data_IF_039637339918
#
_entry.id   IF_039637339918
#
_cell.length_a   1.000
_cell.length_b   1.000
_cell.length_c   1.000
_cell.angle_alpha   90.00
_cell.angle_beta   90.00
_cell.angle_gamma   90.00
#
_symmetry.space_group_name_H-M   'P 1'
#
loop_
_entity.id
_entity.type
_entity.pdbx_description
1 polymer ?
#
# COMPACT_ATOMS: atom_id res chain seq x y z
N UNK A 1 -12.97 8.41 14.71
CA UNK A 1 -12.13 8.13 13.79
C UNK A 1 -11.09 9.23 13.89
N UNK A 2 -10.90 9.38 14.86
CA UNK A 2 -9.65 10.60 14.81
C UNK A 2 -8.43 9.52 15.27
N UNK A 3 -8.36 8.63 14.76
CA UNK A 3 -7.03 8.07 15.60
C UNK A 3 -6.28 7.66 14.50
N UNK A 4 -6.74 7.82 13.45
CA UNK A 4 -5.95 7.85 12.23
C UNK A 4 -5.26 9.23 11.62
N UNK A 5 -3.89 9.23 11.69
CA UNK A 5 -3.14 10.16 11.39
C UNK A 5 -2.01 9.49 10.55
N UNK A 6 -1.71 10.05 9.41
CA UNK A 6 -0.26 9.68 9.00
C UNK A 6 1.02 9.54 9.53
N UNK A 7 1.74 8.55 10.38
CA UNK A 7 2.86 8.58 11.29
C UNK A 7 3.86 7.77 10.23
N UNK A 8 4.97 8.75 9.77
CA UNK A 8 5.51 8.65 9.01
C UNK A 8 7.29 8.18 9.33
N UNK A 9 8.06 7.48 9.42
CA UNK A 9 9.29 7.58 10.38
C UNK A 9 10.33 8.11 9.28
N UNK A 10 10.74 8.61 9.51
CA UNK A 10 12.39 9.72 9.15
C UNK A 10 12.73 8.31 7.62
N UNK A 11 13.22 7.63 8.02
CA UNK A 11 13.54 6.78 6.80
C UNK A 11 12.46 6.56 5.74
N UNK A 12 11.45 6.75 6.07
CA UNK A 12 10.00 6.51 4.73
C UNK A 12 9.55 7.28 4.58
N UNK A 13 10.00 8.74 4.76
CA UNK A 13 10.05 10.08 4.41
C UNK A 13 10.51 10.21 2.48
N UNK A 14 11.40 9.48 2.76
CA UNK A 14 11.96 9.63 0.74
C UNK A 14 11.49 8.75 0.06
N UNK A 15 11.00 7.49 1.03
CA UNK A 15 9.76 6.65 0.05
C UNK A 15 8.64 7.31 -0.38
N UNK A 16 8.14 7.69 0.47
CA UNK A 16 6.96 8.51 0.48
C UNK A 16 7.08 9.70 -1.24
N UNK A 17 8.52 10.35 -0.72
CA UNK A 17 8.46 10.88 -2.31
C UNK A 17 8.51 10.67 -3.05
N UNK A 18 9.17 9.16 -3.42
CA UNK A 18 9.35 8.96 -4.38
C UNK A 18 8.04 8.73 -4.89
N UNK A 19 7.42 8.42 -3.77
CA UNK A 19 5.75 6.99 -4.42
C UNK A 19 4.97 8.80 -4.68
N UNK A 20 4.82 9.50 -4.46
CA UNK A 20 3.88 11.04 -4.55
C UNK A 20 4.65 10.77 -5.90
N UNK A 21 5.89 11.41 -6.23
CA UNK A 21 6.10 11.85 -7.50
C UNK A 21 6.04 10.59 -9.31
N UNK A 22 6.08 9.48 -8.41
CA UNK A 22 5.51 8.62 -9.64
C UNK A 22 4.20 8.39 -9.18
N UNK A 23 3.22 8.74 -8.70
CA UNK A 23 1.67 8.68 -8.64
C UNK A 23 1.27 9.62 -9.48
N UNK A 24 2.38 11.45 -9.37
CA UNK A 24 1.92 12.30 -10.20
C UNK A 24 2.05 12.29 -11.26
N UNK A 25 3.08 11.26 -11.86
CA UNK A 25 2.67 11.03 -13.68
C UNK A 25 1.74 10.66 -13.78
N UNK A 26 0.75 9.65 -13.24
CA UNK A 26 -0.44 9.00 -13.27
C UNK A 26 -1.82 9.45 -13.10
N UNK A 27 -1.69 10.31 -12.16
CA UNK A 27 -2.87 10.28 -11.30
C UNK A 27 -2.73 11.56 -10.77
N UNK A 28 -3.47 12.89 -10.00
CA UNK A 28 -3.47 13.96 -9.26
C UNK A 28 -3.07 13.88 -7.87
N UNK A 29 -1.71 13.55 -7.55
CA UNK A 29 -1.28 12.72 -6.35
C UNK A 29 -1.81 13.35 -5.43
N UNK A 30 -2.20 15.06 -5.51
CA UNK A 30 -2.85 15.56 -4.13
C UNK A 30 -3.65 14.94 -3.53
N UNK A 31 -4.66 14.32 -4.61
CA UNK A 31 -5.78 13.58 -4.24
C UNK A 31 -5.30 12.05 -3.59
N UNK A 32 -4.78 11.67 -4.12
CA UNK A 32 -4.14 10.16 -4.06
C UNK A 32 -3.24 9.76 -2.09
N UNK A 33 -3.11 10.92 -1.75
CA UNK A 33 -2.80 10.92 -0.55
C UNK A 33 -4.07 10.58 0.54
N UNK A 34 -5.39 11.43 -0.26
CA UNK A 34 -5.86 11.56 1.14
C UNK A 34 -6.57 9.83 1.47
N UNK A 35 -6.34 8.98 0.19
CA UNK A 35 -6.63 7.55 0.80
C UNK A 35 -5.69 6.73 1.65
N UNK A 36 -4.47 7.26 1.87
CA UNK A 36 -3.61 6.87 2.43
C UNK A 36 -3.44 7.55 3.72
N UNK A 37 -3.42 5.82 5.32
CA UNK A 37 -2.94 6.48 6.50
C UNK A 37 -2.17 5.41 6.78
N UNK A 38 -1.36 5.29 7.91
CA UNK A 38 -0.63 4.86 8.25
C UNK A 38 -1.82 4.22 9.35
N UNK A 39 -1.42 2.51 9.67
CA UNK A 39 -2.41 1.87 10.68
C UNK A 39 -1.76 0.97 11.34
N UNK A 40 -1.98 0.80 12.77
CA UNK A 40 -1.40 0.05 13.20
C UNK A 40 -2.45 -0.49 14.42
N UNK A 41 -1.92 -2.23 15.02
CA UNK A 41 -3.07 -3.08 15.80
C UNK A 41 -2.43 -3.42 16.85
N UNK A 42 -2.60 -2.73 17.50
CA UNK A 42 -1.70 -2.33 18.98
C UNK A 42 -1.55 -3.87 19.84
N UNK A 43 -2.82 -4.65 19.50
CA UNK A 43 -2.85 -5.98 20.51
C UNK A 43 -1.73 -7.03 19.52
N UNK A 44 -1.94 -6.44 18.36
CA UNK A 44 -1.14 -7.65 17.29
C UNK A 44 0.40 -7.32 17.33
N UNK A 45 1.05 -5.83 17.77
CA UNK A 45 2.27 -4.95 17.13
C UNK A 45 2.24 -5.51 15.83
N UNK A 46 1.08 -5.16 15.06
CA UNK A 46 1.32 -4.96 13.45
C UNK A 46 1.24 -3.77 12.57
N UNK A 47 2.09 -3.07 12.08
CA UNK A 47 1.78 -2.18 11.81
C UNK A 47 2.23 -2.37 9.93
N UNK A 48 1.04 -1.09 9.48
CA UNK A 48 0.69 -1.11 7.97
C UNK A 48 1.41 0.35 7.70
N UNK A 49 2.37 0.05 6.41
CA UNK A 49 2.51 1.53 5.91
C UNK A 49 1.35 2.52 5.64
N UNK A 50 0.77 1.94 4.64
CA UNK A 50 -0.41 2.28 3.69
C UNK A 50 -1.36 1.55 3.79
N UNK A 51 -2.35 2.36 4.28
CA UNK A 51 -3.64 1.38 4.10
C UNK A 51 -4.93 2.55 3.69
N UNK A 52 -5.66 2.09 2.78
CA UNK A 52 -6.97 2.54 2.34
C UNK A 52 -7.93 1.66 2.32
N UNK A 53 -8.85 1.77 3.54
CA UNK A 53 -9.83 1.06 3.69
C UNK A 53 -11.18 1.58 3.48
N UNK A 54 -12.05 0.74 1.94
CA UNK A 54 -13.24 1.04 0.89
C UNK A 54 -13.84 0.70 1.75
N UNK A 55 -15.32 0.69 1.53
CA UNK A 55 -16.53 0.07 1.25
C UNK A 55 -16.17 -1.49 0.55
N UNK A 56 -15.81 -1.65 -0.74
CA UNK A 56 -15.60 -2.57 -1.91
C UNK A 56 -13.80 -3.21 -1.69
N UNK A 57 -13.10 -3.01 -1.15
CA UNK A 57 -11.28 -3.31 -1.46
C UNK A 57 -10.61 -2.52 -0.05
N UNK A 58 -9.77 -3.19 0.12
CA UNK A 58 -8.57 -2.74 1.05
C UNK A 58 -7.47 -2.46 0.34
N UNK A 59 -7.09 -1.56 0.57
CA UNK A 59 -5.32 -1.51 -0.32
C UNK A 59 -4.26 -1.72 0.54
N UNK A 60 -3.32 -2.11 0.35
CA UNK A 60 -1.81 -2.20 1.30
C UNK A 60 -0.94 -1.89 0.65
N UNK A 61 0.20 -0.45 0.55
CA UNK A 61 0.97 -0.57 0.03
C UNK A 61 2.27 -0.38 1.09
N UNK A 62 3.12 -1.12 1.13
CA UNK A 62 4.10 -1.22 2.04
C UNK A 62 5.43 -0.41 0.93
N UNK A 63 6.04 0.40 2.16
CA UNK A 63 7.24 1.29 1.75
C UNK A 63 8.64 0.39 2.00
N UNK A 64 9.55 -0.15 1.14
CA UNK A 64 11.05 -0.06 0.82
C UNK A 64 11.86 0.67 0.42
N UNK A 65 12.92 1.39 1.45
CA UNK A 65 13.71 1.73 0.51
C UNK A 65 15.21 1.36 0.40
N UNK A 66 15.41 0.11 0.82
CA UNK A 66 17.07 -0.51 0.56
C UNK A 66 16.38 -1.94 -0.54
N UNK A 67 17.46 -2.68 -0.61
CA UNK A 67 17.47 -4.24 -1.21
C UNK A 67 16.53 -5.02 -0.15
N UNK A 68 15.83 -5.38 -0.74
CA UNK A 68 15.03 -6.66 -0.16
C UNK A 68 14.56 -7.59 -1.44
N UNK A 69 14.52 -8.62 -0.81
CA UNK A 69 14.11 -9.89 -1.55
C UNK A 69 12.86 -10.35 -2.19
N UNK A 70 12.44 -10.37 -3.05
CA UNK A 70 10.88 -10.46 -3.27
C UNK A 70 10.18 -11.95 -2.59
N UNK A 71 11.36 -12.63 -1.99
CA UNK A 71 10.24 -13.62 -0.90
C UNK A 71 10.47 -13.20 0.78
N UNK A 72 10.37 -12.14 0.72
CA UNK A 72 10.49 -10.88 2.23
C UNK A 72 9.23 -10.36 1.68
N UNK A 73 9.44 -9.49 0.46
CA UNK A 73 7.77 -8.86 0.57
C UNK A 73 6.63 -9.64 0.37
N UNK A 74 7.04 -11.05 -0.12
CA UNK A 74 5.80 -12.02 -0.59
C UNK A 74 5.74 -12.47 1.17
N UNK A 75 6.26 -12.75 2.22
CA UNK A 75 6.27 -12.91 3.34
C UNK A 75 5.46 -11.99 3.76
N UNK A 76 5.99 -10.73 4.02
CA UNK A 76 5.39 -9.76 4.67
C UNK A 76 3.78 -9.26 4.07
N UNK A 77 3.66 -9.52 2.62
CA UNK A 77 2.49 -9.14 2.06
C UNK A 77 1.42 -10.31 2.16
N UNK A 78 1.98 -11.57 2.28
CA UNK A 78 0.89 -12.40 2.88
C UNK A 78 0.32 -12.17 4.34
N UNK A 79 1.44 -12.02 4.99
CA UNK A 79 1.12 -11.94 6.59
C UNK A 79 -0.20 -10.83 6.59
N UNK A 80 0.13 -9.69 6.42
CA UNK A 80 -0.28 -8.34 6.12
C UNK A 80 -2.05 -9.03 5.38
N UNK A 81 -2.38 -9.63 4.29
CA UNK A 81 -3.08 -10.02 3.78
C UNK A 81 -4.38 -10.99 5.13
N UNK A 82 -3.59 -11.97 5.70
CA UNK A 82 -4.08 -12.72 6.69
C UNK A 82 -4.92 -11.54 7.61
N UNK A 83 -3.74 -10.56 8.44
CA UNK A 83 -4.83 -9.83 9.25
C UNK A 83 -5.80 -8.89 8.44
N UNK A 84 -6.29 -8.35 7.43
CA UNK A 84 -6.39 -7.61 7.25
C UNK A 84 -8.30 -8.88 6.32
N UNK A 85 -8.06 -9.60 6.52
CA UNK A 85 -8.92 -10.52 5.83
C UNK A 85 -10.00 -10.68 6.94
N UNK A 86 -9.65 -10.65 8.12
CA UNK A 86 -10.47 -10.38 8.85
C UNK A 86 -11.89 -9.11 8.80
N UNK A 87 -11.26 -8.49 8.00
CA UNK A 87 -12.25 -7.14 7.56
C UNK A 87 -13.37 -7.98 6.35
N UNK A 88 -13.25 -8.94 6.18
CA UNK A 88 -14.10 -9.33 5.00
C UNK A 88 -14.46 -8.94 3.39
N UNK A 89 -13.26 -7.90 3.09
CA UNK A 89 -13.16 -7.44 1.29
C UNK A 89 -11.86 -7.99 0.97
N UNK A 90 -12.17 -7.99 -0.21
CA UNK A 90 -11.19 -8.29 -1.47
C UNK A 90 -9.99 -7.06 -0.53
N UNK A 91 -8.65 -7.77 -0.92
CA UNK A 91 -7.38 -6.99 -0.42
C UNK A 91 -6.67 -7.19 -1.79
N UNK A 92 -5.92 -6.00 -1.98
CA UNK A 92 -4.98 -5.22 -2.94
C UNK A 92 -3.98 -5.21 -2.31
N UNK A 93 -2.29 -6.21 -2.55
CA UNK A 93 -1.21 -6.18 -1.71
C UNK A 93 -0.04 -5.17 -2.87
N UNK A 94 0.66 -3.70 -2.30
CA UNK A 94 1.68 -3.93 -2.91
C UNK A 94 2.34 -3.45 -2.47
N UNK A 95 3.64 -3.64 -2.65
CA UNK A 95 5.42 -3.10 -2.13
C UNK A 95 5.79 -2.10 -3.80
N UNK A 96 5.72 -1.10 -3.09
CA UNK A 96 6.97 0.06 -3.46
C UNK A 96 8.40 -0.16 -3.06
N UNK A 97 9.76 0.48 -4.09
CA UNK A 97 10.85 -0.28 -3.74
C UNK A 97 11.83 0.57 -4.17
N UNK A 98 11.81 1.87 -3.18
CA UNK A 98 11.77 3.45 -3.61
C UNK A 98 13.87 3.42 -4.24
N UNK A 99 14.12 2.54 -3.88
CA UNK A 99 15.68 2.66 -4.38
C UNK A 99 15.69 1.89 -5.95
N UNK A 100 15.10 1.49 -6.63
CA UNK A 100 14.80 0.88 -7.79
C UNK A 100 13.56 1.47 -8.52
N UNK A 101 13.15 2.19 -7.79
CA UNK A 101 11.71 3.10 -8.58
C UNK A 101 10.81 1.48 -8.67
N UNK A 102 10.81 0.40 -8.06
CA UNK A 102 10.03 -0.62 -8.46
C UNK A 102 8.81 -0.76 -7.70
N UNK A 103 7.58 -1.00 -8.27
CA UNK A 103 6.41 -1.47 -7.56
C UNK A 103 5.91 -2.30 -8.32
N UNK A 104 5.74 -3.59 -6.54
CA UNK A 104 5.32 -5.30 -6.87
C UNK A 104 4.06 -5.12 -6.73
N UNK A 105 3.03 -6.45 -6.75
CA UNK A 105 1.71 -6.95 -6.08
C UNK A 105 2.46 -8.10 -5.97
N UNK A 106 1.22 -8.91 -4.90
CA UNK A 106 0.72 -10.23 -4.35
C UNK A 106 -0.21 -11.03 -5.46
N UNK A 107 -0.19 -11.68 -6.14
CA UNK A 107 -1.26 -12.19 -7.09
C UNK A 107 -1.78 -13.29 -6.26
N UNK A 108 -3.31 -13.40 -6.86
CA UNK A 108 -4.20 -14.32 -5.65
C UNK A 108 -3.28 -15.95 -5.70
N UNK A 109 -2.53 -16.01 -6.31
CA UNK A 109 -1.77 -17.36 -6.51
C UNK A 109 -0.24 -17.19 -5.22
N UNK A 110 -0.40 -16.04 -4.43
CA UNK A 110 0.59 -15.75 -3.56
C UNK A 110 1.79 -15.72 -4.28
N UNK A 111 2.52 -15.42 -5.41
CA UNK A 111 3.74 -14.85 -5.79
C UNK A 111 3.56 -13.46 -6.38
N UNK A 112 5.00 -12.75 -5.95
CA UNK A 112 5.15 -11.28 -6.21
C UNK A 112 5.48 -11.13 -7.94
N UNK A 113 4.70 -10.79 -8.51
CA UNK A 113 5.02 -10.00 -9.56
C UNK A 113 4.91 -8.35 -10.13
N UNK A 114 5.90 -8.08 -11.28
CA UNK A 114 6.02 -6.91 -11.53
C UNK A 114 4.35 -6.03 -11.37
N UNK A 115 4.62 -4.59 -11.03
CA UNK A 115 3.17 -4.01 -11.18
C UNK A 115 3.16 -3.39 -12.23
N UNK A 116 2.16 -2.69 -12.41
CA UNK A 116 1.16 -1.79 -13.71
C UNK A 116 0.91 -0.41 -12.62
N UNK A 117 1.58 0.75 -12.80
CA UNK A 117 1.21 1.63 -12.30
C UNK A 117 -0.08 2.01 -12.05
N UNK A 118 -0.72 2.15 -13.58
CA UNK A 118 -2.25 2.24 -13.86
C UNK A 118 -2.94 1.43 -13.11
N UNK A 119 -2.71 0.64 -12.71
CA UNK A 119 -3.19 -0.57 -12.31
C UNK A 119 -3.14 0.25 -10.77
N UNK A 120 -2.57 0.36 -10.06
CA UNK A 120 -2.40 0.71 -8.63
C UNK A 120 -3.51 1.83 -8.86
N UNK A 121 -3.08 2.99 -9.47
CA UNK A 121 -3.74 4.14 -9.85
C UNK A 121 -5.23 4.02 -9.82
N UNK A 122 -6.00 2.68 -10.26
CA UNK A 122 -7.19 2.66 -10.70
C UNK A 122 -7.56 1.96 -9.25
N UNK A 123 -6.52 1.27 -8.84
CA UNK A 123 -7.83 0.72 -7.56
C UNK A 123 -7.56 1.41 -6.07
N UNK A 124 -6.81 2.68 -6.57
CA UNK A 124 -6.80 3.70 -5.91
C UNK A 124 -7.88 4.52 -5.83
N UNK A 125 -8.58 4.53 -7.17
CA UNK A 125 -9.90 5.82 -7.53
C UNK A 125 -10.84 4.44 -7.32
N UNK A 126 -10.71 3.52 -7.30
CA UNK A 126 -11.69 2.44 -7.03
C UNK A 126 -13.03 3.05 -5.89
N UNK A 127 -14.25 2.44 -6.31
CA UNK A 127 -15.23 3.20 -5.46
C UNK A 127 -15.36 5.00 -5.40
N UNK A 128 -14.01 5.30 -5.42
CA UNK A 128 -14.32 7.32 -5.50
C UNK A 128 -15.44 7.46 -6.42
N UNK A 129 -15.77 6.89 -7.79
CA UNK A 129 -16.47 7.54 -8.76
C UNK A 129 -18.26 6.94 -8.31
N UNK A 130 -18.22 6.08 -7.00
CA UNK A 130 -19.64 6.01 -6.49
C UNK A 130 -20.63 6.78 -5.68
N UNK A 131 -21.58 6.74 -6.29
CA UNK A 131 -22.42 7.92 -5.77
C UNK A 131 -23.52 7.40 -4.69
#
# INVERSE_FOLDING_TARGET
GRDVFLKIREWELDSMKALVSELERHIQAVYALRFFYSFQIPRLGKEFDLLQIKEEQILNLELKSGQVSDEAIRKQLIQNRYYLAALGKPIRSYTYISSQNRLVRLTNHDRIVEADWEQLCRDLQKAQNRV
#
